data_IF_960020671708
#
_entry.id   IF_960020671708
#
_cell.length_a   1.000
_cell.length_b   1.000
_cell.length_c   1.000
_cell.angle_alpha   90.00
_cell.angle_beta   90.00
_cell.angle_gamma   90.00
#
_symmetry.space_group_name_H-M   'P 1'
#
loop_
_entity.id
_entity.type
_entity.pdbx_description
1 polymer ?
#
# COMPACT_ATOMS: atom_id res chain seq x y z
N UNK A 1 -12.48 24.26 11.59
CA UNK A 1 -11.33 24.51 11.13
C UNK A 1 -9.73 24.45 12.25
N UNK A 2 -10.12 23.44 13.12
CA UNK A 2 -8.69 22.94 14.09
C UNK A 2 -8.25 21.95 13.16
N UNK A 3 -8.86 20.86 12.34
CA UNK A 3 -8.34 19.53 11.99
C UNK A 3 -7.42 19.73 10.76
N UNK A 4 -6.89 20.89 9.70
CA UNK A 4 -6.48 20.77 8.85
C UNK A 4 -5.06 21.04 9.44
N UNK A 5 -4.28 21.69 11.01
CA UNK A 5 -2.95 21.58 11.05
C UNK A 5 -2.54 20.66 11.44
N UNK A 6 -2.99 19.29 11.83
CA UNK A 6 -3.03 18.21 12.31
C UNK A 6 -2.19 17.15 11.11
N UNK A 7 -2.80 17.25 10.12
CA UNK A 7 -3.18 16.36 8.43
C UNK A 7 -1.82 16.70 7.82
N UNK A 8 -1.32 17.63 8.11
CA UNK A 8 0.05 18.32 7.43
C UNK A 8 1.30 18.29 8.11
N UNK A 9 1.42 17.78 9.47
CA UNK A 9 2.83 17.75 10.32
C UNK A 9 2.94 16.01 9.67
N UNK A 10 1.71 15.04 9.72
CA UNK A 10 2.48 13.45 9.03
C UNK A 10 3.25 13.69 8.33
N UNK A 11 3.25 14.56 7.58
CA UNK A 11 4.44 14.35 5.96
C UNK A 11 5.35 15.75 6.18
N UNK A 12 5.90 16.14 7.47
CA UNK A 12 7.15 17.21 7.19
C UNK A 12 8.17 16.30 7.09
N UNK A 13 8.82 16.70 6.18
CA UNK A 13 10.29 16.12 6.28
C UNK A 13 10.83 16.96 8.15
N UNK A 14 11.53 16.02 8.75
CA UNK A 14 12.89 16.25 10.24
C UNK A 14 11.62 15.90 11.25
N UNK A 15 10.25 16.26 11.61
CA UNK A 15 9.18 15.37 12.28
C UNK A 15 9.35 13.71 12.77
N UNK A 16 9.44 13.90 14.01
CA UNK A 16 9.52 12.18 14.58
C UNK A 16 8.38 11.89 14.87
N UNK A 17 7.41 12.61 14.62
CA UNK A 17 5.72 12.11 14.87
C UNK A 17 5.83 10.98 14.28
N UNK A 18 5.61 9.95 15.54
CA UNK A 18 5.13 8.44 15.01
C UNK A 18 4.03 8.87 14.43
N UNK A 19 3.37 8.71 12.67
CA UNK A 19 2.42 8.22 12.27
C UNK A 19 2.24 7.10 12.01
N UNK A 20 1.04 6.80 11.68
CA UNK A 20 0.90 4.87 11.53
C UNK A 20 -0.50 4.73 10.72
N UNK A 21 -0.49 4.60 9.51
CA UNK A 21 -1.28 4.70 8.78
C UNK A 21 -2.15 3.09 8.52
N UNK A 22 -3.12 2.86 8.47
CA UNK A 22 -3.73 1.63 8.17
C UNK A 22 -4.15 1.21 6.58
N UNK A 23 -3.90 0.68 5.61
CA UNK A 23 -4.62 0.53 4.38
C UNK A 23 -6.38 0.07 4.63
N UNK A 24 -6.91 0.56 3.88
CA UNK A 24 -8.47 0.04 3.82
C UNK A 24 -8.43 -0.73 2.52
N UNK A 25 -8.83 -2.08 2.75
CA UNK A 25 -8.34 -3.38 2.14
C UNK A 25 -10.23 -3.49 1.14
N UNK A 26 -10.48 -3.07 0.24
CA UNK A 26 -11.70 -3.39 -0.46
C UNK A 26 -12.35 -5.08 -0.24
N UNK A 27 -11.51 -5.84 -0.27
CA UNK A 27 -11.66 -7.71 -0.78
C UNK A 27 -12.01 -7.90 0.77
N UNK A 28 -12.07 -7.20 1.86
CA UNK A 28 -12.37 -7.25 3.41
C UNK A 28 -13.57 -6.81 3.92
N UNK A 29 -14.53 -7.10 4.08
CA UNK A 29 -15.75 -6.18 4.98
C UNK A 29 -15.01 -5.86 5.90
N UNK A 30 -16.29 -5.03 5.63
CA UNK A 30 -16.33 -2.88 6.68
C UNK A 30 -15.86 -3.32 7.94
N UNK A 31 -17.08 -4.73 8.14
CA UNK A 31 -17.51 -5.01 9.63
C UNK A 31 -15.86 -5.73 10.61
N UNK A 32 -14.93 -6.12 9.65
CA UNK A 32 -13.51 -6.91 10.41
C UNK A 32 -13.15 -5.94 10.30
N UNK A 33 -12.63 -4.80 9.58
CA UNK A 33 -11.54 -3.81 9.66
C UNK A 33 -11.98 -2.46 10.48
N UNK A 34 -13.40 -2.16 10.68
CA UNK A 34 -13.59 -1.01 11.40
C UNK A 34 -13.21 -0.90 13.46
N UNK A 35 -13.36 -2.24 13.75
CA UNK A 35 -12.45 -2.46 15.25
C UNK A 35 -10.95 -2.37 14.65
N UNK A 36 -10.17 -2.04 13.84
CA UNK A 36 -8.67 -1.24 13.18
C UNK A 36 -8.77 -0.27 13.45
N UNK A 37 -9.77 0.46 12.71
CA UNK A 37 -9.98 1.77 12.23
C UNK A 37 -10.06 2.65 13.79
N UNK A 38 -10.54 2.35 14.56
CA UNK A 38 -11.22 2.68 16.30
C UNK A 38 -10.14 2.48 16.65
N UNK A 39 -9.41 2.28 16.84
CA UNK A 39 -8.15 2.29 17.66
C UNK A 39 -7.24 3.41 17.50
N UNK A 40 -6.60 4.26 18.63
CA UNK A 40 -6.13 5.21 18.69
C UNK A 40 -4.37 5.15 17.96
N UNK A 41 -4.11 4.24 18.17
CA UNK A 41 -2.75 3.23 17.35
C UNK A 41 -2.57 3.93 16.00
N UNK A 42 -3.78 4.01 14.97
CA UNK A 42 -3.53 4.48 13.99
C UNK A 42 -3.89 6.14 13.83
N UNK A 43 -3.15 6.86 13.25
CA UNK A 43 -3.35 8.59 12.45
C UNK A 43 -3.98 8.94 11.80
N UNK A 44 -3.65 7.63 10.62
CA UNK A 44 -4.54 8.09 9.23
C UNK A 44 -5.05 6.65 8.60
N UNK A 45 -5.48 6.64 7.74
CA UNK A 45 -5.77 5.82 6.47
C UNK A 45 -5.60 5.97 5.21
N UNK A 46 -4.82 4.46 4.22
CA UNK A 46 -4.88 4.55 2.66
C UNK A 46 -6.06 4.12 2.30
N UNK A 47 -6.35 4.67 1.23
CA UNK A 47 -7.61 4.51 0.35
C UNK A 47 -6.49 3.99 -0.96
N UNK A 48 -6.80 2.92 -1.26
CA UNK A 48 -6.60 2.44 -2.47
C UNK A 48 -7.47 2.81 -3.94
N UNK A 49 -6.71 3.01 -4.91
CA UNK A 49 -7.20 3.13 -6.01
C UNK A 49 -8.01 2.01 -6.47
N UNK A 50 -8.88 1.63 -6.42
CA UNK A 50 -9.25 0.56 -7.51
C UNK A 50 -11.05 0.72 -7.72
N UNK A 51 -10.80 0.03 -9.13
CA UNK A 51 -12.07 0.33 -9.91
C UNK A 51 -13.49 -0.39 -9.61
N UNK A 52 -13.56 -1.41 -9.26
CA UNK A 52 -14.67 -2.42 -8.74
C UNK A 52 -14.89 -2.28 -7.32
N UNK A 53 -14.75 -1.10 -6.55
CA UNK A 53 -15.16 -0.97 -5.24
C UNK A 53 -16.60 -0.58 -4.71
N UNK A 54 -17.42 -2.00 -4.91
CA UNK A 54 -18.94 -1.84 -4.87
C UNK A 54 -19.47 -2.75 -4.70
N UNK A 55 -18.66 -4.10 -5.50
CA UNK A 55 -19.29 -5.27 -5.30
C UNK A 55 -18.70 -6.24 -4.07
N UNK A 56 -19.14 -7.02 -3.15
CA UNK A 56 -19.08 -7.82 -2.39
C UNK A 56 -18.00 -9.14 -3.59
N UNK A 57 -16.60 -8.81 -3.48
CA UNK A 57 -15.98 -10.15 -4.18
C UNK A 57 -16.92 -11.27 -3.41
N UNK A 58 -16.95 -11.80 -3.90
CA UNK A 58 -17.75 -13.91 -3.30
C UNK A 58 -16.65 -14.12 -3.24
N UNK A 59 -15.86 -13.83 -2.37
CA UNK A 59 -14.53 -14.70 -1.57
C UNK A 59 -14.81 -16.12 -1.04
N UNK A 60 -15.85 -16.56 -1.50
CA UNK A 60 -16.35 -17.98 -0.15
C UNK A 60 -16.15 -18.82 -1.29
N UNK A 61 -15.62 -18.86 -2.57
CA UNK A 61 -15.44 -20.26 -3.03
C UNK A 61 -14.37 -20.45 -3.51
N UNK A 62 -13.15 -19.89 -2.79
CA UNK A 62 -11.60 -20.75 -2.92
C UNK A 62 -10.97 -20.15 -4.21
N UNK A 63 -11.55 -19.34 -5.03
CA UNK A 63 -10.96 -18.57 -6.17
C UNK A 63 -9.91 -18.17 -5.94
N UNK A 64 -8.73 -17.88 -6.64
CA UNK A 64 -7.22 -16.88 -6.15
C UNK A 64 -8.37 -15.83 -7.08
N UNK A 65 -7.79 -14.43 -5.91
CA UNK A 65 -8.02 -13.12 -6.75
C UNK A 65 -7.16 -12.91 -8.11
N UNK A 66 -7.91 -12.99 -8.87
CA UNK A 66 -6.55 -12.51 -10.42
C UNK A 66 -7.42 -12.77 -11.41
N UNK A 67 -8.43 -13.65 -11.37
CA UNK A 67 -9.82 -14.20 -12.25
C UNK A 67 -10.70 -13.15 -12.55
N UNK A 68 -10.60 -12.46 -13.20
CA UNK A 68 -11.49 -11.34 -13.68
C UNK A 68 -12.73 -12.04 -14.63
N UNK A 69 -13.84 -11.80 -13.96
CA UNK A 69 -14.73 -12.43 -14.83
C UNK A 69 -14.58 -11.96 -16.52
N UNK A 70 -14.67 -13.36 -17.11
CA UNK A 70 -14.79 -12.61 -18.54
C UNK A 70 -15.79 -12.00 -19.04
N UNK A 71 -16.30 -10.96 -19.08
CA UNK A 71 -16.69 -10.17 -19.62
C UNK A 71 -17.11 -10.23 -21.31
N UNK A 72 -17.81 -11.34 -22.02
CA UNK A 72 -18.06 -12.26 -23.40
C UNK A 72 -18.93 -10.18 -23.73
N UNK A 73 -18.12 -10.02 -24.60
CA UNK A 73 -18.46 -8.79 -25.47
C UNK A 73 -19.96 -9.74 -26.59
N UNK A 74 -21.41 -9.26 -25.57
CA UNK A 74 -22.02 -9.16 -26.28
C UNK A 74 -22.34 -8.65 -27.17
N UNK A 75 -22.03 -8.54 -28.71
CA UNK A 75 -22.88 -7.49 -29.92
C UNK A 75 -23.71 -7.39 -29.37
N UNK A 76 -24.20 -6.10 -28.84
CA UNK A 76 -25.85 -5.58 -28.63
C UNK A 76 -26.10 -3.98 -29.64
N UNK A 77 -26.57 -4.27 -30.52
CA UNK A 77 -27.09 -3.12 -31.47
C UNK A 77 -27.98 -1.95 -30.40
N UNK A 78 -27.41 -0.81 -31.33
CA UNK A 78 -28.54 0.55 -31.30
C UNK A 78 -29.63 0.19 -30.57
N UNK A 79 -29.56 0.84 -29.42
CA UNK A 79 -30.45 1.62 -28.84
C UNK A 79 -30.35 3.17 -28.49
N UNK A 80 -30.97 4.03 -29.22
CA UNK A 80 -31.43 5.46 -29.46
C UNK A 80 -32.30 6.09 -27.73
N UNK A 81 -31.29 6.12 -26.94
CA UNK A 81 -32.47 7.17 -25.65
C UNK A 81 -31.72 7.30 -24.62
N UNK A 82 -31.71 9.03 -24.46
CA UNK A 82 -31.01 9.32 -23.24
C UNK A 82 -31.15 8.55 -22.02
N UNK A 83 -30.41 7.96 -21.67
CA UNK A 83 -30.52 6.89 -20.18
C UNK A 83 -29.82 7.96 -19.39
N UNK A 84 -30.84 8.08 -18.20
CA UNK A 84 -30.49 8.61 -16.82
C UNK A 84 -29.20 7.92 -16.40
N UNK A 85 -28.14 8.72 -15.58
CA UNK A 85 -26.95 8.01 -15.14
C UNK A 85 -26.96 7.19 -14.03
N UNK A 86 -27.03 6.33 -14.49
CA UNK A 86 -27.05 4.72 -14.35
C UNK A 86 -26.29 4.63 -12.59
N UNK A 87 -26.43 4.04 -11.82
CA UNK A 87 -25.24 3.66 -10.80
C UNK A 87 -23.83 4.06 -10.93
N UNK A 88 -23.36 3.01 -12.08
CA UNK A 88 -22.46 3.26 -13.08
C UNK A 88 -21.40 4.60 -13.11
N UNK A 89 -22.00 5.96 -13.12
CA UNK A 89 -21.01 6.88 -13.30
C UNK A 89 -20.62 7.23 -11.71
N UNK A 90 -20.82 6.90 -10.38
CA UNK A 90 -20.23 7.21 -9.50
C UNK A 90 -18.42 6.29 -9.17
N UNK A 91 -18.64 5.33 -9.60
CA UNK A 91 -17.42 4.09 -9.82
C UNK A 91 -16.39 4.75 -9.52
N UNK A 92 -15.94 6.52 -10.55
CA UNK A 92 -15.02 6.68 -10.79
C UNK A 92 -14.16 7.75 -9.87
N UNK A 93 -15.50 8.01 -9.02
CA UNK A 93 -14.86 8.91 -7.39
C UNK A 93 -14.08 8.48 -6.67
N UNK A 94 -12.91 9.41 -6.09
CA UNK A 94 -12.51 8.76 -5.07
C UNK A 94 -12.94 8.03 -4.18
N UNK A 95 -12.10 7.40 -3.25
CA UNK A 95 -12.84 6.43 -2.34
C UNK A 95 -13.05 7.21 -1.30
N UNK A 96 -12.31 8.49 -0.58
CA UNK A 96 -12.26 9.20 0.42
C UNK A 96 -13.85 10.21 -0.15
N UNK A 97 -14.45 10.55 -1.13
CA UNK A 97 -15.36 11.17 -2.02
C UNK A 97 -16.39 10.21 -1.46
N UNK A 98 -16.31 8.88 -1.39
CA UNK A 98 -17.65 7.74 -1.41
C UNK A 98 -17.87 7.71 0.24
N UNK A 99 -17.04 8.21 1.14
CA UNK A 99 -17.10 7.90 2.69
C UNK A 99 -18.66 8.15 3.00
N UNK A 100 -19.26 6.94 3.88
CA UNK A 100 -20.40 7.35 3.97
C UNK A 100 -20.48 7.92 5.54
N UNK A 101 -21.40 8.62 6.20
CA UNK A 101 -21.26 9.59 7.38
C UNK A 101 -20.62 8.55 8.63
N UNK A 102 -21.20 7.02 8.50
CA UNK A 102 -20.68 6.25 9.67
C UNK A 102 -19.27 6.17 9.52
N UNK A 103 -18.87 5.39 8.16
CA UNK A 103 -17.33 5.60 7.51
C UNK A 103 -16.42 6.89 7.95
N UNK A 104 -17.23 7.22 7.71
CA UNK A 104 -16.42 8.83 8.06
C UNK A 104 -16.02 9.07 9.76
N UNK A 105 -16.69 9.12 9.94
CA UNK A 105 -16.63 9.09 12.14
C UNK A 105 -16.05 8.05 12.54
N UNK A 106 -15.41 6.54 11.93
CA UNK A 106 -14.72 6.04 11.96
C UNK A 106 -13.31 5.71 11.63
N UNK A 107 -13.24 6.41 10.98
CA UNK A 107 -11.67 6.62 10.34
C UNK A 107 -11.17 7.76 11.02
N UNK A 108 -9.54 7.38 11.12
CA UNK A 108 -8.34 8.22 11.42
C UNK A 108 -8.93 9.57 10.45
N UNK A 109 -8.38 10.84 10.89
CA UNK A 109 -8.83 12.20 10.35
C UNK A 109 -7.85 12.49 9.05
N UNK A 110 -6.55 11.79 8.97
CA UNK A 110 -5.63 12.01 7.90
C UNK A 110 -6.25 11.22 7.10
N UNK A 111 -6.34 11.56 5.78
CA UNK A 111 -6.74 10.80 4.65
C UNK A 111 -5.75 10.77 3.31
N UNK A 112 -5.25 9.53 2.77
CA UNK A 112 -4.24 9.60 1.72
C UNK A 112 -4.76 8.50 0.58
N UNK A 113 -5.74 9.32 0.09
CA UNK A 113 -6.16 8.87 -1.41
C UNK A 113 -5.10 8.06 -2.72
N UNK A 114 -5.10 7.33 -2.68
CA UNK A 114 -4.23 6.16 -3.99
C UNK A 114 -4.53 7.18 -4.97
N UNK A 115 -3.42 7.74 -6.18
CA UNK A 115 -4.35 7.98 -7.98
C UNK A 115 -3.44 6.88 -8.47
N UNK A 116 -3.87 6.15 -8.72
CA UNK A 116 -3.49 4.62 -10.33
C UNK A 116 -3.22 5.23 -11.48
N UNK A 117 -2.42 5.19 -12.47
CA UNK A 117 -2.19 6.33 -13.94
C UNK A 117 -2.77 4.80 -14.66
N UNK A 118 -3.13 3.57 -14.01
CA UNK A 118 -3.63 2.20 -14.77
C UNK A 118 -4.98 2.28 -14.92
N UNK A 119 -5.44 3.45 -13.85
CA UNK A 119 -7.32 3.50 -13.72
C UNK A 119 -7.67 4.87 -14.76
N UNK A 120 -6.28 5.88 -14.68
CA UNK A 120 -6.88 6.50 -15.64
C UNK A 120 -7.02 7.04 -16.81
N UNK A 121 -8.13 7.69 -17.76
CA UNK A 121 -8.04 7.32 -19.18
C UNK A 121 -6.82 8.51 -19.35
N UNK A 122 -6.83 9.74 -19.01
CA UNK A 122 -5.38 10.35 -19.56
C UNK A 122 -5.56 11.44 -18.28
N UNK A 123 -4.36 12.96 -18.48
CA UNK A 123 -3.64 13.37 -17.31
C UNK A 123 -5.57 14.23 -16.75
N UNK A 124 -6.23 14.45 -17.93
CA UNK A 124 -7.69 15.44 -17.52
C UNK A 124 -8.39 14.64 -16.44
N UNK A 125 -7.99 13.28 -16.86
CA UNK A 125 -9.60 12.13 -15.66
C UNK A 125 -8.91 12.07 -14.53
N UNK A 126 -6.90 12.15 -14.18
CA UNK A 126 -6.31 11.87 -13.48
C UNK A 126 -6.45 13.97 -12.35
N UNK A 127 -6.06 14.34 -13.12
CA UNK A 127 -6.36 16.02 -12.27
C UNK A 127 -7.71 16.06 -12.14
N UNK A 128 -8.92 15.67 -12.43
CA UNK A 128 -10.36 15.71 -11.70
C UNK A 128 -10.32 14.90 -10.46
N UNK A 129 -9.84 13.77 -10.92
CA UNK A 129 -9.75 12.77 -9.55
C UNK A 129 -8.94 13.50 -8.62
N UNK A 130 -8.11 13.32 -8.74
CA UNK A 130 -7.13 14.32 -7.58
C UNK A 130 -7.70 15.72 -6.79
N UNK A 131 -8.43 16.76 -7.65
CA UNK A 131 -9.47 17.60 -7.26
C UNK A 131 -9.66 17.53 -6.57
N UNK A 132 -11.15 16.39 -6.56
CA UNK A 132 -12.11 15.60 -5.90
C UNK A 132 -11.78 14.60 -4.91
N UNK A 133 -10.64 14.07 -4.86
CA UNK A 133 -9.91 14.15 -3.34
C UNK A 133 -9.59 14.99 -2.39
N UNK A 134 -8.98 16.46 -2.88
CA UNK A 134 -8.77 17.08 -1.97
C UNK A 134 -9.82 17.57 -1.90
N UNK A 135 -10.43 18.18 -2.36
CA UNK A 135 -12.04 18.68 -2.13
C UNK A 135 -13.35 17.68 -0.69
N UNK A 136 -12.99 16.75 -0.81
CA UNK A 136 -13.48 15.52 -0.26
C UNK A 136 -12.39 15.12 1.31
N UNK A 137 -11.22 16.00 1.19
CA UNK A 137 -10.41 16.05 2.76
C UNK A 137 -9.32 15.23 2.59
N UNK A 138 -9.07 14.67 1.45
CA UNK A 138 -7.43 13.95 1.94
C UNK A 138 -6.38 14.65 1.99
N UNK A 139 -5.91 14.29 2.63
CA UNK A 139 -4.43 15.39 3.24
C UNK A 139 -3.14 14.62 2.47
N UNK A 140 -3.39 13.61 1.46
CA UNK A 140 -2.48 13.40 0.40
C UNK A 140 -2.39 12.67 -0.36
N UNK A 141 -2.16 12.58 -1.48
CA UNK A 141 -1.72 12.19 -2.71
C UNK A 141 -1.04 11.13 -3.44
N UNK A 142 -1.19 9.99 -3.30
CA UNK A 142 -0.47 8.60 -3.71
C UNK A 142 -0.41 8.07 -4.68
N UNK A 143 0.08 8.97 -5.87
CA UNK A 143 0.64 8.72 -7.24
C UNK A 143 1.23 7.52 -7.95
N UNK A 144 0.63 6.52 -8.18
CA UNK A 144 1.09 5.09 -8.75
C UNK A 144 0.77 4.43 -9.56
N UNK A 145 2.17 4.17 -10.51
CA UNK A 145 2.14 3.67 -12.35
C UNK A 145 0.38 2.84 -12.09
N UNK A 146 0.33 1.83 -11.27
CA UNK A 146 -0.67 0.93 -10.75
C UNK A 146 -0.45 -0.53 -11.62
N UNK A 147 -0.80 -1.91 -11.18
CA UNK A 147 -0.79 -3.04 -11.78
C UNK A 147 -1.74 -2.68 -13.02
N UNK A 148 -1.06 -2.71 -14.16
CA UNK A 148 -1.44 -2.19 -15.54
C UNK A 148 -2.77 -3.48 -16.05
N UNK A 149 -4.00 -2.92 -16.11
CA UNK A 149 -4.64 -3.86 -16.81
C UNK A 149 -3.81 -4.67 -18.09
N UNK A 150 -3.40 -6.03 -18.23
CA UNK A 150 -2.54 -6.80 -19.09
C UNK A 150 -3.46 -6.21 -20.43
N UNK A 151 -2.15 -6.24 -21.19
CA UNK A 151 -2.83 -5.44 -22.81
C UNK A 151 -3.16 -4.35 -22.95
N UNK A 152 -3.26 -2.93 -22.02
CA UNK A 152 -3.64 -1.46 -22.51
C UNK A 152 -2.34 -0.85 -21.38
N UNK A 153 -1.30 -0.69 -22.68
CA UNK A 153 -0.36 0.66 -21.90
C UNK A 153 -1.35 1.40 -21.71
N UNK A 154 -1.11 1.94 -20.76
CA UNK A 154 -1.39 3.50 -20.20
C UNK A 154 -0.26 4.35 -20.86
N UNK A 155 -0.85 5.52 -21.38
CA UNK A 155 0.16 6.70 -21.87
C UNK A 155 0.79 7.26 -20.47
N UNK A 156 0.25 7.09 -19.22
CA UNK A 156 0.51 7.36 -18.35
C UNK A 156 1.18 6.62 -17.35
N UNK A 157 2.34 7.50 -16.59
CA UNK A 157 2.61 6.72 -15.50
C UNK A 157 3.09 7.81 -14.43
N UNK A 158 3.54 6.91 -12.90
CA UNK A 158 3.47 7.89 -11.48
C UNK A 158 4.10 8.85 -11.94
N UNK A 159 5.11 9.28 -12.73
CA UNK A 159 5.94 10.80 -13.00
C UNK A 159 5.02 11.69 -13.57
N UNK A 160 3.58 10.95 -14.38
CA UNK A 160 2.68 11.99 -14.81
C UNK A 160 1.88 12.05 -14.07
N UNK A 161 1.44 11.63 -13.26
CA UNK A 161 0.63 11.99 -12.39
C UNK A 161 1.12 13.06 -11.08
N UNK A 162 2.44 12.44 -10.56
CA UNK A 162 3.18 13.61 -9.60
C UNK A 162 3.16 14.68 -10.29
N UNK A 163 3.51 15.20 -11.58
CA UNK A 163 3.44 16.42 -11.77
C UNK A 163 2.14 17.19 -12.65
N UNK A 164 1.68 16.14 -12.81
CA UNK A 164 -0.18 16.30 -12.61
C UNK A 164 -0.42 17.15 -11.50
N UNK A 165 -0.29 16.10 -10.27
CA UNK A 165 -0.83 16.41 -8.76
C UNK A 165 0.21 17.93 -8.54
N UNK A 166 1.38 18.33 -8.72
CA UNK A 166 2.33 19.38 -8.36
C UNK A 166 1.56 20.66 -8.85
N UNK A 167 1.34 20.25 -10.81
CA UNK A 167 0.68 21.31 -11.50
C UNK A 167 -0.38 22.04 -10.79
N UNK A 168 -1.49 20.94 -10.13
CA UNK A 168 -2.93 21.62 -9.46
C UNK A 168 -2.69 22.53 -8.23
N UNK A 169 -1.58 21.72 -7.67
CA UNK A 169 -1.01 23.07 -6.13
C UNK A 169 -0.50 24.07 -6.58
N UNK A 170 0.47 24.07 -7.77
CA UNK A 170 0.88 25.63 -7.85
C UNK A 170 0.03 26.13 -8.39
N UNK A 171 -1.04 26.19 -9.11
CA UNK A 171 -1.72 26.69 -9.88
C UNK A 171 -3.09 26.93 -8.72
N UNK A 172 -2.95 26.56 -7.00
CA UNK A 172 -3.94 26.63 -6.09
C UNK A 172 -5.78 25.77 -6.71
N UNK A 173 -5.51 25.11 -7.51
CA UNK A 173 -6.49 24.45 -7.56
C UNK A 173 -6.62 23.26 -6.45
N UNK A 174 -6.02 22.88 -5.96
CA UNK A 174 -5.77 21.67 -4.53
C UNK A 174 -5.10 22.94 -3.78
N UNK A 175 -5.30 22.52 -2.04
CA UNK A 175 -5.01 22.94 -1.20
C UNK A 175 -3.08 23.20 -1.23
N UNK A 176 -2.77 24.11 -0.68
CA UNK A 176 -0.89 23.76 -1.23
C UNK A 176 -0.54 22.42 0.37
N UNK A 177 -1.31 22.11 1.63
CA UNK A 177 -1.38 21.67 2.35
C UNK A 177 -1.46 20.23 2.27
N UNK A 178 -2.10 19.87 1.05
CA UNK A 178 -2.33 18.43 0.42
C UNK A 178 -0.87 18.23 -0.05
N UNK A 179 -0.51 16.59 0.86
CA UNK A 179 1.28 16.36 0.34
C UNK A 179 1.08 15.66 -1.04
N UNK A 180 1.95 15.05 -1.76
CA UNK A 180 1.70 14.21 -2.79
C UNK A 180 2.56 13.02 -2.23
N UNK A 181 2.94 12.39 -2.59
CA UNK A 181 3.54 11.18 -2.26
C UNK A 181 3.90 9.92 -3.43
N UNK A 182 5.03 9.65 -3.58
CA UNK A 182 5.30 8.44 -4.40
C UNK A 182 5.16 7.23 -3.90
N UNK A 183 5.06 6.09 -4.59
CA UNK A 183 5.88 4.80 -4.11
C UNK A 183 6.81 4.67 -4.29
N UNK A 184 7.49 3.43 -3.39
CA UNK A 184 8.48 2.58 -4.41
C UNK A 184 8.26 1.43 -3.97
N UNK A 185 9.33 0.37 -4.24
CA UNK A 185 9.32 -0.95 -4.08
C UNK A 185 10.98 -1.18 -3.79
N UNK A 186 11.10 -1.22 -2.42
CA UNK A 186 12.92 -1.45 -1.86
C UNK A 186 13.13 -2.72 -2.56
N UNK A 187 12.40 -3.94 -2.75
CA UNK A 187 13.03 -4.90 -3.29
C UNK A 187 13.02 -5.24 -4.49
N UNK A 188 11.89 -4.30 -4.91
CA UNK A 188 12.13 -5.27 -6.36
C UNK A 188 13.00 -3.86 -7.41
N UNK A 189 13.32 -2.68 -6.89
CA UNK A 189 14.21 -1.52 -7.09
C UNK A 189 15.68 -1.92 -6.88
N UNK A 190 16.27 -2.73 -5.81
CA UNK A 190 17.14 -2.83 -5.31
C UNK A 190 17.66 -3.84 -6.42
N UNK A 191 17.02 -4.74 -6.36
CA UNK A 191 17.14 -5.39 -7.42
C UNK A 191 17.02 -5.34 -9.06
N UNK A 192 16.96 -4.89 -9.26
CA UNK A 192 16.97 -4.00 -10.96
C UNK A 192 18.33 -3.42 -10.92
N UNK A 193 18.77 -3.15 -9.94
CA UNK A 193 20.13 -2.35 -9.88
C UNK A 193 21.19 -2.39 -11.44
N UNK A 194 21.34 -3.99 -11.64
CA UNK A 194 22.61 -4.58 -12.28
C UNK A 194 21.93 -4.46 -13.90
N UNK A 195 20.70 -4.76 -14.02
CA UNK A 195 20.11 -4.61 -15.68
C UNK A 195 20.55 -3.65 -16.29
N UNK A 196 20.07 -2.63 -16.33
CA UNK A 196 20.42 -0.90 -16.65
C UNK A 196 21.11 0.01 -15.46
N UNK A 197 22.44 0.47 -16.03
CA UNK A 197 22.79 1.12 -15.24
C UNK A 197 22.42 2.82 -14.38
N UNK A 198 21.67 2.74 -15.48
CA UNK A 198 20.62 3.97 -15.61
C UNK A 198 19.82 4.16 -14.82
N UNK A 199 19.34 3.05 -14.41
CA UNK A 199 17.80 3.12 -13.59
C UNK A 199 18.39 2.53 -11.74
N UNK A 200 18.87 3.38 -11.47
CA UNK A 200 19.11 2.76 -9.89
C UNK A 200 17.95 3.38 -9.25
N UNK A 201 17.90 2.72 -7.61
CA UNK A 201 16.78 3.24 -7.11
C UNK A 201 16.57 4.50 -6.53
N UNK A 202 18.39 5.39 -6.29
CA UNK A 202 18.57 6.95 -6.20
C UNK A 202 17.66 7.70 -7.44
N UNK A 203 18.00 6.96 -8.73
CA UNK A 203 17.82 7.86 -9.49
C UNK A 203 16.03 7.84 -10.29
N UNK A 204 15.01 6.61 -9.65
CA UNK A 204 14.20 6.56 -9.68
C UNK A 204 13.43 7.28 -8.05
N UNK A 205 13.90 7.53 -7.62
CA UNK A 205 13.34 8.47 -6.44
C UNK A 205 13.59 9.60 -6.49
N UNK A 206 15.01 10.12 -7.18
CA UNK A 206 14.89 11.49 -7.70
C UNK A 206 13.97 12.18 -8.69
N UNK A 207 13.53 11.22 -9.94
CA UNK A 207 12.97 11.88 -10.75
C UNK A 207 11.41 11.69 -9.87
N UNK A 208 11.33 10.85 -9.11
CA UNK A 208 9.66 11.55 -8.52
C UNK A 208 9.38 12.63 -7.95
N UNK A 209 11.00 13.06 -6.80
CA UNK A 209 10.89 13.90 -5.99
C UNK A 209 10.78 15.20 -7.15
N UNK A 210 11.71 15.13 -7.86
CA UNK A 210 11.83 16.69 -9.51
C UNK A 210 10.70 16.71 -10.29
N UNK A 211 9.44 15.35 -10.55
CA UNK A 211 8.12 15.46 -10.44
C UNK A 211 7.34 16.12 -9.26
N UNK A 212 7.61 16.22 -8.24
CA UNK A 212 6.74 17.23 -7.08
C UNK A 212 6.68 16.03 -5.88
N UNK A 213 7.16 15.45 -6.09
CA UNK A 213 6.69 14.62 -4.26
C UNK A 213 7.48 14.72 -3.17
N UNK A 214 6.60 15.13 -2.46
CA UNK A 214 6.92 15.26 -0.85
C UNK A 214 7.08 14.09 -0.18
N UNK A 215 6.74 12.86 -0.32
CA UNK A 215 7.06 11.66 0.66
C UNK A 215 6.86 10.38 -0.31
N UNK A 216 7.67 9.75 0.08
CA UNK A 216 8.18 8.43 -0.26
C UNK A 216 7.03 7.53 0.67
N UNK A 217 5.89 6.38 0.05
CA UNK A 217 5.25 5.57 0.72
C UNK A 217 5.80 4.15 0.15
N UNK A 218 6.22 3.41 1.29
CA UNK A 218 6.98 2.07 0.50
C UNK A 218 6.09 0.73 0.51
N UNK A 219 6.03 0.13 -0.63
CA UNK A 219 5.74 -1.63 -0.49
C UNK A 219 6.30 -1.99 0.88
N UNK A 220 6.05 -3.54 1.38
CA UNK A 220 6.24 -3.61 2.40
C UNK A 220 7.97 -4.27 1.88
N UNK A 221 8.85 -4.55 2.91
CA UNK A 221 10.08 -5.01 2.78
C UNK A 221 10.12 -6.53 3.44
N UNK A 222 9.71 -7.42 2.52
CA UNK A 222 9.47 -8.91 2.45
C UNK A 222 10.87 -9.60 2.60
N UNK A 223 12.10 -8.75 1.71
CA UNK A 223 13.14 -9.40 1.56
C UNK A 223 13.83 -8.49 2.49
N UNK A 224 14.62 -8.64 4.19
CA UNK A 224 14.99 -7.46 4.83
C UNK A 224 16.44 -6.76 3.83
N UNK A 225 17.20 -7.71 3.33
CA UNK A 225 18.55 -7.72 2.91
C UNK A 225 18.57 -6.77 1.47
N UNK A 226 17.33 -6.81 0.66
CA UNK A 226 16.94 -6.04 -0.49
C UNK A 226 16.61 -4.62 -0.35
N UNK A 227 15.40 -4.64 1.27
CA UNK A 227 15.35 -3.30 1.27
C UNK A 227 16.08 -2.50 2.41
N UNK A 228 17.04 -3.20 3.38
CA UNK A 228 18.21 -2.48 3.80
C UNK A 228 19.37 -2.05 2.22
N UNK A 229 19.83 -2.70 1.46
CA UNK A 229 20.69 -2.31 0.16
C UNK A 229 20.20 -1.02 -0.71
N UNK A 230 18.27 -0.82 -0.58
CA UNK A 230 17.81 0.16 -1.14
C UNK A 230 17.88 1.07 -0.02
N UNK A 231 17.75 1.31 1.06
CA UNK A 231 17.90 2.29 2.32
C UNK A 231 19.07 2.76 2.17
N UNK A 232 20.30 2.15 2.10
CA UNK A 232 22.02 2.42 2.05
C UNK A 232 22.04 3.43 0.26
N UNK A 233 21.65 3.05 -0.49
CA UNK A 233 21.54 4.04 -1.25
C UNK A 233 21.05 5.37 -1.47
N UNK A 234 19.12 4.99 -0.97
CA UNK A 234 19.13 6.32 -0.97
C UNK A 234 19.89 6.81 -0.16
N UNK A 235 19.97 6.57 1.20
CA UNK A 235 20.91 7.56 2.01
C UNK A 235 22.39 8.62 1.30
N UNK A 236 23.07 7.41 0.83
CA UNK A 236 24.55 7.82 0.06
C UNK A 236 24.16 8.59 -0.83
N UNK A 237 22.94 8.49 -1.78
CA UNK A 237 22.76 9.85 -2.31
C UNK A 237 21.99 11.27 -1.76
N UNK A 238 21.84 11.41 -0.84
CA UNK A 238 21.68 12.61 0.16
C UNK A 238 19.65 12.81 0.13
N UNK A 239 19.29 12.25 -1.25
CA UNK A 239 17.85 11.92 -1.30
C UNK A 239 16.82 11.85 0.05
N UNK A 240 17.28 11.50 0.84
CA UNK A 240 17.00 11.12 2.09
C UNK A 240 16.42 12.13 2.99
N UNK A 241 16.72 13.61 2.62
CA UNK A 241 16.73 14.62 3.57
C UNK A 241 15.52 15.45 2.78
N UNK A 242 15.13 15.28 1.43
CA UNK A 242 13.99 15.88 0.72
C UNK A 242 13.14 14.98 0.56
N UNK A 243 12.79 14.27 1.51
CA UNK A 243 11.67 13.10 1.16
C UNK A 243 11.04 12.92 2.41
N UNK A 244 9.75 13.00 2.99
CA UNK A 244 9.44 12.33 3.82
C UNK A 244 9.16 10.66 3.88
N UNK A 245 10.00 9.56 4.51
CA UNK A 245 9.59 8.72 4.62
C UNK A 245 8.52 7.50 5.03
N UNK A 246 7.71 6.83 4.53
CA UNK A 246 6.44 5.77 4.91
C UNK A 246 6.82 5.00 4.77
N UNK A 247 6.86 3.81 5.84
CA UNK A 247 7.61 2.65 4.94
C UNK A 247 6.16 1.54 5.07
N UNK A 248 6.09 0.72 4.25
CA UNK A 248 5.54 -0.49 4.84
C UNK A 248 5.55 -1.73 5.00
N UNK A 249 4.38 -1.98 5.84
CA UNK A 249 4.14 -3.01 6.48
C UNK A 249 3.76 -3.89 6.87
N UNK A 250 3.65 -4.98 5.90
CA UNK A 250 3.05 -6.32 5.79
C UNK A 250 2.54 -7.01 7.21
N UNK A 251 1.35 -7.60 6.91
CA UNK A 251 0.75 -8.33 8.35
C UNK A 251 0.55 -9.64 7.80
N UNK A 252 1.16 -10.24 7.52
CA UNK A 252 0.99 -11.95 7.13
C UNK A 252 0.00 -12.79 8.35
N UNK A 253 -0.62 -13.57 7.70
CA UNK A 253 -1.50 -14.56 8.74
C UNK A 253 -1.62 -15.63 8.62
N UNK A 254 -0.88 -16.37 7.35
CA UNK A 254 -1.22 -17.54 6.98
C UNK A 254 0.33 -17.86 6.13
N UNK A 255 1.02 -19.28 5.67
CA UNK A 255 2.11 -19.34 4.76
C UNK A 255 1.11 -19.21 3.81
N UNK A 256 0.59 -19.43 2.91
CA UNK A 256 -0.53 -18.84 1.28
C UNK A 256 -0.45 -16.92 1.53
N UNK A 257 -0.91 -16.13 2.91
CA UNK A 257 -0.95 -15.02 2.79
C UNK A 257 0.32 -14.30 2.64
N UNK A 258 1.76 -14.87 3.30
CA UNK A 258 3.51 -14.61 2.84
C UNK A 258 3.59 -14.79 1.26
N UNK A 259 3.23 -15.40 1.15
CA UNK A 259 3.65 -16.13 -0.39
C UNK A 259 2.80 -15.16 -0.93
N UNK A 260 1.54 -14.68 -0.83
CA UNK A 260 1.09 -13.82 -1.63
C UNK A 260 1.78 -12.12 -1.50
N UNK A 261 2.33 -11.74 -0.28
CA UNK A 261 2.85 -11.02 0.02
C UNK A 261 4.06 -10.75 -0.86
N UNK A 262 4.95 -11.67 -1.14
CA UNK A 262 5.80 -12.33 -2.08
C UNK A 262 5.85 -11.87 -3.45
N UNK A 263 4.57 -12.45 -4.20
CA UNK A 263 4.08 -12.01 -5.41
C UNK A 263 3.67 -10.71 -5.42
N UNK A 264 2.72 -9.74 -4.63
CA UNK A 264 2.38 -8.44 -4.76
C UNK A 264 3.82 -7.76 -4.55
N UNK A 265 4.88 -8.06 -4.32
CA UNK A 265 5.88 -7.16 -4.34
C UNK A 265 6.84 -7.63 -5.54
N UNK A 266 7.15 -8.50 -6.00
CA UNK A 266 8.23 -8.88 -6.91
C UNK A 266 7.58 -8.99 -8.38
N UNK A 267 5.65 -9.20 -8.09
CA UNK A 267 4.71 -9.51 -9.35
C UNK A 267 4.45 -10.99 -9.22
N UNK A 268 3.86 -11.33 -10.36
CA UNK A 268 3.42 -12.75 -10.95
C UNK A 268 4.91 -13.84 -11.53
N UNK A 269 5.22 -12.87 -11.24
CA UNK A 269 6.90 -13.17 -12.46
C UNK A 269 8.35 -13.58 -11.46
N UNK A 270 7.10 -14.28 -10.05
CA UNK A 270 8.65 -15.24 -9.43
C UNK A 270 9.57 -15.79 -10.03
N UNK A 271 9.33 -16.14 -11.15
CA UNK A 271 10.41 -16.81 -12.23
C UNK A 271 11.16 -16.06 -12.72
N UNK A 272 12.50 -16.15 -12.57
CA UNK A 272 14.07 -15.94 -12.99
C UNK A 272 14.48 -14.60 -14.09
N UNK A 273 13.23 -13.93 -14.48
CA UNK A 273 13.43 -12.94 -15.17
C UNK A 273 13.76 -11.44 -14.30
N UNK A 274 13.50 -11.37 -12.98
CA UNK A 274 13.50 -10.33 -12.35
C UNK A 274 14.49 -9.78 -11.57
N UNK A 275 15.14 -11.25 -10.90
CA UNK A 275 16.28 -11.06 -10.44
C UNK A 275 17.51 -11.41 -10.68
N UNK A 276 18.61 -10.46 -10.94
CA UNK A 276 19.54 -10.35 -12.53
C UNK A 276 20.84 -11.39 -11.58
N UNK A 277 21.07 -11.10 -10.92
CA UNK A 277 22.60 -11.67 -10.18
C UNK A 277 21.66 -12.88 -9.68
N UNK A 278 22.45 -13.78 -9.83
CA UNK A 278 22.76 -15.40 -9.26
C UNK A 278 22.47 -15.59 -7.86
N UNK A 279 23.18 -14.25 -6.98
CA UNK A 279 23.08 -14.29 -5.58
C UNK A 279 22.41 -13.84 -4.92
N UNK A 280 21.67 -12.39 -5.50
CA UNK A 280 20.30 -11.46 -5.27
C UNK A 280 19.18 -12.99 -5.30
N UNK A 281 18.71 -13.68 -6.60
CA UNK A 281 18.20 -14.82 -6.57
C UNK A 281 17.78 -15.32 -5.40
N UNK A 282 19.19 -16.44 -5.13
CA UNK A 282 19.28 -16.98 -4.32
C UNK A 282 18.65 -16.50 -2.90
N UNK A 283 19.39 -14.96 -2.59
CA UNK A 283 18.81 -14.61 -1.22
C UNK A 283 17.37 -13.80 -1.41
N UNK A 284 16.73 -13.93 -2.28
CA UNK A 284 15.58 -13.86 -2.21
C UNK A 284 14.51 -14.97 -2.01
N UNK A 285 14.67 -16.07 -3.08
CA UNK A 285 14.70 -17.27 -2.61
C UNK A 285 15.18 -18.19 -1.56
N UNK A 286 15.85 -17.98 -0.99
CA UNK A 286 15.83 -18.02 0.60
C UNK A 286 15.20 -17.60 1.32
N UNK A 287 15.27 -16.35 1.16
CA UNK A 287 14.17 -15.37 2.28
C UNK A 287 12.59 -15.97 2.35
N UNK A 288 12.30 -16.30 1.04
CA UNK A 288 11.18 -16.51 0.68
C UNK A 288 10.66 -18.12 1.29
N UNK A 289 11.49 -18.90 0.99
CA UNK A 289 11.55 -20.01 1.43
C UNK A 289 11.63 -20.60 2.99
N UNK A 290 12.47 -19.59 3.60
CA UNK A 290 12.47 -19.32 5.36
C UNK A 290 11.50 -19.04 6.12
N UNK A 291 10.63 -18.16 5.25
CA UNK A 291 9.52 -17.66 5.51
C UNK A 291 8.17 -18.12 5.73
N UNK A 292 8.14 -19.08 4.42
CA UNK A 292 7.36 -20.07 3.90
C UNK A 292 7.04 -20.90 5.16
N UNK A 293 8.57 -21.73 5.15
CA UNK A 293 8.82 -22.99 6.04
C UNK A 293 8.55 -22.50 7.87
N UNK A 294 8.82 -21.54 8.32
CA UNK A 294 8.34 -20.65 9.27
C UNK A 294 6.83 -20.56 9.42
N UNK A 295 6.01 -19.97 8.44
CA UNK A 295 4.50 -20.22 8.62
C UNK A 295 4.14 -21.55 8.56
N UNK A 296 4.74 -22.14 7.77
CA UNK A 296 4.34 -23.91 7.44
C UNK A 296 4.46 -24.44 9.26
N UNK A 297 6.01 -24.10 9.60
CA UNK A 297 6.07 -25.02 11.04
C UNK A 297 4.85 -24.33 12.07
N UNK A 298 4.54 -23.29 12.00
CA UNK A 298 3.79 -22.49 13.30
C UNK A 298 2.09 -23.39 13.17
N UNK A 299 1.70 -23.39 11.55
CA UNK A 299 0.54 -23.68 11.34
C UNK A 299 0.35 -25.06 11.72
N UNK A 300 1.28 -26.38 11.60
CA UNK A 300 1.26 -27.35 11.87
C UNK A 300 1.28 -27.55 13.67
N UNK A 301 2.17 -26.46 14.36
CA UNK A 301 2.32 -26.76 15.80
C UNK A 301 0.18 -25.79 16.54
N UNK A 302 -0.15 -25.50 15.37
CA UNK A 302 -1.50 -24.76 15.77
C UNK A 302 -2.29 -25.68 15.92
N UNK A 303 -1.97 -26.62 14.56
CA UNK A 303 -3.24 -27.85 14.43
C UNK A 303 -2.72 -28.72 15.36
N UNK A 304 -1.67 -29.24 15.93
CA UNK A 304 -1.22 -29.78 16.84
C UNK A 304 -2.10 -29.73 18.45
N UNK A 305 -2.05 -28.60 18.39
CA UNK A 305 -2.21 -28.12 20.10
C UNK A 305 -3.89 -27.95 19.84
N UNK A 306 -4.81 -27.57 18.53
CA UNK A 306 -6.25 -27.50 18.34
C UNK A 306 -6.50 -29.18 18.57
N UNK A 307 -6.12 -29.99 18.76
CA UNK A 307 -6.33 -31.03 18.19
C UNK A 307 -6.16 -31.72 20.11
N UNK A 308 -5.38 -31.16 20.66
CA UNK A 308 -4.81 -31.82 22.07
C UNK A 308 -5.45 -30.78 23.39
N UNK A 309 -6.13 -29.70 23.29
CA UNK A 309 -6.35 -28.84 23.67
C UNK A 309 -7.72 -28.03 23.39
N UNK A 310 -8.23 -27.08 24.36
CA UNK A 310 -9.56 -26.39 24.00
C UNK A 310 -9.12 -25.50 23.02
N UNK A 311 -9.50 -25.35 21.88
CA UNK A 311 -9.18 -24.71 20.69
C UNK A 311 -8.98 -22.81 20.92
N UNK A 312 -8.56 -22.43 22.18
CA UNK A 312 -8.61 -21.13 22.64
C UNK A 312 -6.65 -20.79 22.46
N UNK A 313 -6.63 -21.85 23.20
CA UNK A 313 -4.95 -21.71 23.16
C UNK A 313 -4.39 -21.44 21.70
N UNK A 314 -4.53 -22.69 21.09
CA UNK A 314 -4.51 -22.17 19.75
C UNK A 314 -4.81 -21.12 18.62
N UNK A 315 -5.56 -20.43 19.13
CA UNK A 315 -5.87 -18.97 18.83
C UNK A 315 -5.07 -17.92 18.84
N UNK A 316 -5.17 -18.06 20.05
CA UNK A 316 -4.53 -17.40 21.27
C UNK A 316 -2.57 -17.03 20.48
N UNK A 317 -2.19 -18.17 20.20
CA UNK A 317 -0.85 -19.00 19.79
C UNK A 317 -0.63 -18.40 18.51
N UNK A 318 -1.61 -18.58 17.69
CA UNK A 318 -1.66 -17.81 16.26
C UNK A 318 -1.59 -16.18 16.44
N UNK A 319 -2.36 -15.71 16.97
CA UNK A 319 -2.45 -14.40 17.19
C UNK A 319 -1.19 -13.64 17.60
N UNK A 320 -1.04 -14.44 18.52
CA UNK A 320 0.90 -13.20 19.00
C UNK A 320 1.77 -13.88 18.47
N UNK A 321 1.92 -14.93 17.35
CA UNK A 321 2.85 -15.17 15.59
C UNK A 321 2.85 -13.87 15.03
N UNK A 322 1.53 -13.70 14.20
CA UNK A 322 1.27 -12.81 13.41
C UNK A 322 1.75 -11.67 14.23
N UNK A 323 1.55 -11.34 15.30
CA UNK A 323 2.06 -9.65 15.95
C UNK A 323 3.29 -9.76 15.79
N UNK A 324 4.31 -10.92 16.57
CA UNK A 324 6.06 -10.92 16.07
C UNK A 324 6.54 -10.94 14.83
N UNK A 325 5.53 -11.59 13.48
CA UNK A 325 6.50 -11.85 12.87
C UNK A 325 5.94 -10.48 12.05
N UNK A 326 4.64 -9.64 11.73
CA UNK A 326 4.74 -8.32 12.00
C UNK A 326 5.65 -7.55 12.55
N UNK A 327 6.08 -7.51 14.03
CA UNK A 327 7.04 -6.43 14.22
C UNK A 327 8.42 -6.84 14.11
N UNK A 328 8.37 -8.00 13.54
CA UNK A 328 9.89 -8.55 12.56
C UNK A 328 9.89 -7.46 11.65
N UNK A 329 9.22 -7.74 10.65
CA UNK A 329 9.32 -6.54 9.47
C UNK A 329 9.14 -5.02 9.83
N UNK A 330 8.53 -4.80 11.07
CA UNK A 330 8.54 -3.41 11.08
C UNK A 330 9.73 -3.14 11.90
N UNK A 331 10.22 -3.48 12.67
CA UNK A 331 11.39 -3.06 12.96
C UNK A 331 12.34 -2.67 12.09
N UNK A 332 12.97 -4.43 10.74
CA UNK A 332 13.39 -3.87 10.05
C UNK A 332 13.34 -2.69 8.82
N UNK A 333 12.13 -2.30 9.41
CA UNK A 333 11.60 -0.98 7.98
C UNK A 333 12.00 0.32 8.57
N UNK A 334 11.40 0.77 9.80
CA UNK A 334 11.60 2.00 10.64
C UNK A 334 12.85 1.66 11.34
N UNK A 335 13.37 1.26 11.71
CA UNK A 335 14.73 1.09 12.80
C UNK A 335 15.91 1.62 11.67
N UNK A 336 15.58 1.57 10.16
CA UNK A 336 17.41 1.41 9.61
C UNK A 336 17.51 3.13 9.84
N UNK A 337 19.46 3.11 10.31
CA UNK A 337 19.56 4.46 10.43
C UNK A 337 19.99 4.75 9.01
N UNK A 338 20.11 3.93 7.84
CA UNK A 338 20.17 4.54 6.93
C UNK A 338 19.22 5.57 6.03
N UNK A 339 18.37 5.15 6.42
CA UNK A 339 17.27 5.76 5.89
C UNK A 339 15.79 5.80 6.69
N UNK A 340 15.79 6.66 8.03
CA UNK A 340 14.75 6.42 8.44
C UNK A 340 13.45 6.52 8.23
N UNK A 341 12.51 5.94 8.71
CA UNK A 341 11.43 6.12 8.74
C UNK A 341 10.72 7.09 9.53
N UNK A 342 9.75 8.28 8.76
CA UNK A 342 8.89 9.37 9.32
C UNK A 342 7.48 8.91 10.20
N UNK A 343 7.20 7.53 9.06
CA UNK A 343 5.87 6.98 9.84
C UNK A 343 5.83 5.62 9.16
N UNK A 344 4.99 4.77 9.11
CA UNK A 344 4.61 3.65 9.07
C UNK A 344 2.94 3.25 8.32
N UNK A 345 2.85 2.68 6.86
CA UNK A 345 1.60 2.43 6.58
C UNK A 345 1.53 0.64 6.51
N UNK A 346 0.64 0.43 7.59
CA UNK A 346 0.31 -1.30 8.06
C UNK A 346 -0.88 -1.51 6.68
N UNK A 347 -0.64 -2.76 6.54
CA UNK A 347 -1.15 -2.82 5.19
C UNK A 347 -1.91 -5.21 5.67
N UNK A 348 -2.63 -4.88 6.08
CA UNK A 348 -3.60 -6.07 6.22
C UNK A 348 -4.17 -6.40 5.36
N UNK A 349 -3.97 -8.18 4.35
CA UNK A 349 -4.88 -8.69 3.51
C UNK A 349 -6.01 -9.54 3.92
N UNK A 350 -5.84 -9.48 5.27
CA UNK A 350 -7.51 -10.65 5.65
C UNK A 350 -7.80 -9.64 6.66
N UNK A 351 -9.56 -10.54 7.41
CA UNK A 351 -9.83 -10.61 8.72
C UNK A 351 -8.57 -10.55 10.00
N UNK A 352 -8.17 -11.77 9.81
CA UNK A 352 -7.09 -12.35 11.01
C UNK A 352 -5.95 -10.99 10.81
N UNK A 353 -5.10 -9.97 10.29
CA UNK A 353 -4.37 -9.28 10.18
C UNK A 353 -5.04 -7.55 10.55
N UNK A 354 -6.34 -7.44 10.19
CA UNK A 354 -7.22 -6.48 10.61
C UNK A 354 -7.18 -6.08 12.70
N UNK A 355 -7.73 -7.76 12.91
CA UNK A 355 -7.59 -8.00 14.44
C UNK A 355 -6.11 -7.54 14.89
N UNK A 356 -4.88 -7.96 14.16
CA UNK A 356 -3.78 -7.81 14.84
C UNK A 356 -3.07 -6.19 14.50
N UNK A 357 -3.87 -5.77 13.70
CA UNK A 357 -3.20 -4.60 13.26
C UNK A 357 -2.73 -3.23 14.17
N UNK A 358 -3.74 -3.47 15.06
CA UNK A 358 -3.61 -2.42 16.27
C UNK A 358 -2.50 -2.83 17.01
N UNK A 359 -2.21 -3.97 17.75
CA UNK A 359 -1.15 -4.08 18.50
C UNK A 359 0.46 -4.50 17.61
N UNK A 360 0.58 -4.56 16.42
CA UNK A 360 1.49 -4.12 15.23
C UNK A 360 1.28 -2.50 15.65
N UNK A 361 0.58 -1.47 15.02
CA UNK A 361 1.00 -0.15 15.29
C UNK A 361 1.04 0.17 16.11
N UNK A 362 0.94 -0.24 17.59
CA UNK A 362 1.34 0.61 18.92
C UNK A 362 3.15 0.00 19.51
N UNK A 363 3.68 -1.14 18.50
CA UNK A 363 5.29 -1.24 18.50
C UNK A 363 5.73 -0.68 17.50
N UNK A 364 5.24 -0.20 16.25
CA UNK A 364 5.92 0.25 15.39
C UNK A 364 5.70 1.71 16.00
N UNK A 365 5.13 2.67 16.92
CA UNK A 365 5.22 3.69 17.29
C UNK A 365 6.24 3.76 18.37
N UNK A 366 5.90 2.34 19.46
CA UNK A 366 7.31 2.70 20.23
C UNK A 366 8.73 2.47 19.81
N UNK A 367 9.14 1.75 18.15
CA UNK A 367 10.22 1.65 17.64
C UNK A 367 10.51 3.13 16.61
N UNK A 368 9.40 3.90 16.34
CA UNK A 368 9.67 5.39 15.85
C UNK A 368 9.57 6.52 17.05
N UNK A 369 9.51 6.36 18.12
CA UNK A 369 9.31 7.33 19.18
C UNK A 369 10.89 7.27 19.24
#
# INVERSE_FOLDING_TARGET
MASALGASAAFRPGTRAAHVFLERNPYVAWEAQRPAFAQPAFTGVVHPHLPHWGAPAKLDDGSPPGERPRVEATDAAEADHPAEPTSSSRSWLPRVARLGPMEARALPETHVQTVSASWCRDVDDARAMMRVAADAGASALLCVTGDGVRGKKSHLDALALLRAARALRDAGEIDSDVRIACAANPCLEASRRKRTPRVSPSSLLAAKIEAGADAVITQPSVVPSLARAWRREIQASGLARDVTHIAGIAVPTSARSAERWHRLVFGDRTSDEWLHSSEEKEIARRSIREEADAWRAMEEHVEEHLEQHDGVTGLAFRKRWIEERAELFAAEAVTSADFPANGAHVMPMTPAGYRSAAAVADKIRKLLA
#
